data_IF_594467772721
#
_entry.id   IF_594467772721
#
_cell.length_a   1.000
_cell.length_b   1.000
_cell.length_c   1.000
_cell.angle_alpha   90.00
_cell.angle_beta   90.00
_cell.angle_gamma   90.00
#
_symmetry.space_group_name_H-M   'P 1'
#
loop_
_entity.id
_entity.type
_entity.pdbx_description
1 polymer ?
#
# COMPACT_ATOMS: atom_id res chain seq x y z
N UNK A 1 5.79 -14.40 -9.37
CA UNK A 1 4.96 -15.18 -10.25
C UNK A 1 5.48 -16.32 -9.92
N UNK A 2 5.02 -17.54 -9.48
CA UNK A 2 5.54 -19.11 -9.69
C UNK A 2 4.06 -20.04 -10.42
N UNK A 3 4.35 -21.39 -11.38
CA UNK A 3 3.49 -21.92 -11.44
C UNK A 3 2.84 -22.56 -10.14
N UNK A 4 1.49 -22.81 -11.00
CA UNK A 4 0.76 -24.27 -9.90
C UNK A 4 1.32 -24.97 -9.88
N UNK A 5 2.05 -25.77 -11.09
CA UNK A 5 2.42 -26.72 -10.81
C UNK A 5 4.08 -27.23 -11.86
N UNK A 6 4.97 -27.73 -11.39
CA UNK A 6 6.04 -28.13 -11.87
C UNK A 6 6.43 -29.28 -12.45
N UNK A 7 7.31 -28.58 -13.88
CA UNK A 7 7.23 -30.08 -14.64
C UNK A 7 5.54 -30.47 -15.58
N UNK A 8 5.12 -29.35 -16.16
CA UNK A 8 3.96 -29.39 -16.60
C UNK A 8 3.99 -30.19 -17.72
N UNK A 9 2.70 -31.27 -18.31
CA UNK A 9 3.12 -31.86 -19.51
C UNK A 9 1.84 -30.92 -20.30
N UNK A 10 2.41 -30.64 -21.30
CA UNK A 10 1.29 -29.92 -22.35
C UNK A 10 0.47 -30.64 -23.59
N UNK A 11 1.13 -31.74 -23.44
CA UNK A 11 0.26 -32.85 -24.98
C UNK A 11 1.39 -32.30 -26.13
N UNK A 12 1.01 -32.83 -27.40
CA UNK A 12 1.18 -32.90 -28.51
C UNK A 12 0.69 -31.59 -29.04
N UNK A 13 1.51 -31.12 -30.07
CA UNK A 13 1.09 -29.87 -30.88
C UNK A 13 0.34 -28.61 -30.59
N UNK A 14 0.57 -28.46 -29.22
CA UNK A 14 0.38 -27.36 -28.17
C UNK A 14 0.24 -25.93 -28.59
N UNK A 15 -1.10 -25.16 -28.87
CA UNK A 15 -1.73 -24.14 -29.54
C UNK A 15 -2.13 -23.16 -28.34
N UNK A 16 -1.54 -21.49 -27.97
CA UNK A 16 -1.82 -21.10 -27.15
C UNK A 16 -3.45 -20.14 -27.74
N UNK A 17 -4.55 -20.45 -26.57
CA UNK A 17 -5.57 -19.67 -26.81
C UNK A 17 -5.67 -18.30 -26.09
N UNK A 18 -5.07 -17.92 -25.14
CA UNK A 18 -5.41 -16.64 -24.47
C UNK A 18 -4.57 -16.95 -22.87
N UNK A 19 -3.61 -15.53 -22.83
CA UNK A 19 -3.32 -15.41 -21.51
C UNK A 19 -3.84 -13.78 -20.47
N UNK A 20 -4.58 -14.63 -19.80
CA UNK A 20 -5.51 -13.90 -18.96
C UNK A 20 -4.92 -13.30 -17.33
N UNK A 21 -4.15 -12.13 -17.28
CA UNK A 21 -4.18 -11.57 -16.07
C UNK A 21 -5.31 -11.07 -15.23
N UNK A 22 -5.67 -11.30 -14.21
CA UNK A 22 -6.70 -11.21 -12.80
C UNK A 22 -5.63 -10.40 -11.92
N UNK A 23 -6.34 -9.10 -11.78
CA UNK A 23 -5.64 -8.63 -10.13
C UNK A 23 -6.60 -7.75 -9.44
N UNK A 24 -7.14 -8.49 -8.33
CA UNK A 24 -8.77 -8.32 -7.50
C UNK A 24 -8.31 -6.60 -6.67
N UNK A 25 -9.57 -5.98 -6.59
CA UNK A 25 -9.47 -5.34 -5.71
C UNK A 25 -9.80 -5.56 -4.17
N UNK A 26 -9.44 -4.89 -3.07
CA UNK A 26 -10.24 -4.90 -1.37
C UNK A 26 -11.38 -4.10 -2.03
N UNK A 27 -12.42 -4.96 -1.86
CA UNK A 27 -13.63 -5.40 -2.05
C UNK A 27 -14.58 -6.07 -1.09
N UNK A 28 -15.57 -5.28 -0.07
CA UNK A 28 -16.65 -6.42 0.64
C UNK A 28 -18.34 -6.23 -0.41
N UNK A 29 -18.64 -7.60 -0.30
CA UNK A 29 -19.90 -8.04 -0.69
C UNK A 29 -21.01 -7.28 -0.03
N UNK A 30 -22.13 -6.32 -0.40
CA UNK A 30 -22.82 -5.83 0.39
C UNK A 30 -24.09 -6.35 0.28
N UNK A 31 -24.19 -6.54 -1.07
CA UNK A 31 -25.18 -6.90 -1.35
C UNK A 31 -25.76 -8.25 -2.53
N UNK A 32 -26.99 -9.01 -2.54
CA UNK A 32 -27.14 -10.11 -3.89
C UNK A 32 -28.35 -9.89 -4.81
N UNK A 33 -28.33 -9.33 -5.56
CA UNK A 33 -29.60 -9.32 -5.92
C UNK A 33 -30.82 -10.87 -6.38
N UNK A 34 -32.20 -11.03 -6.48
CA UNK A 34 -32.46 -12.00 -7.15
C UNK A 34 -32.14 -13.06 -8.70
N UNK A 35 -31.77 -11.80 -9.40
CA UNK A 35 -30.61 -12.94 -10.68
C UNK A 35 -29.37 -13.05 -10.19
N UNK A 36 -28.99 -13.08 -8.58
CA UNK A 36 -27.38 -13.02 -8.44
C UNK A 36 -26.50 -12.56 -8.89
N UNK A 37 -26.73 -11.64 -9.32
CA UNK A 37 -25.75 -10.04 -9.28
C UNK A 37 -25.52 -9.51 -7.98
N UNK A 38 -23.83 -9.30 -7.40
CA UNK A 38 -23.77 -9.24 -6.49
C UNK A 38 -23.28 -7.61 -6.44
N UNK A 39 -23.59 -6.68 -5.32
CA UNK A 39 -22.86 -5.35 -5.34
C UNK A 39 -21.87 -5.02 -3.93
N UNK A 40 -20.71 -4.39 -4.68
CA UNK A 40 -19.95 -4.20 -3.49
C UNK A 40 -19.70 -2.80 -3.12
N UNK A 41 -18.81 -3.08 -2.21
CA UNK A 41 -18.15 -1.73 -2.01
C UNK A 41 -16.66 -1.94 -1.76
N UNK A 42 -15.99 -0.65 -2.49
CA UNK A 42 -14.54 -1.03 -2.99
C UNK A 42 -13.63 0.49 -2.44
N UNK A 43 -13.04 -0.23 -1.21
CA UNK A 43 -11.88 0.64 -0.36
C UNK A 43 -10.54 1.18 -0.77
N UNK A 44 -10.69 0.69 -2.12
CA UNK A 44 -9.26 0.64 -2.88
C UNK A 44 -8.87 1.38 -3.72
N UNK A 45 -9.87 2.07 -4.29
CA UNK A 45 -10.30 3.38 -5.49
C UNK A 45 -9.74 4.08 -5.00
N UNK A 46 -8.95 5.30 -5.73
CA UNK A 46 -8.70 6.57 -4.55
C UNK A 46 -8.73 7.48 -5.78
N UNK A 47 -9.52 8.50 -6.34
CA UNK A 47 -9.83 9.38 -7.74
C UNK A 47 -11.03 9.04 -8.29
N UNK A 48 -10.84 9.52 -9.37
CA UNK A 48 -11.77 9.10 -10.94
C UNK A 48 -11.60 9.63 -12.02
N UNK A 49 -10.22 9.94 -12.41
CA UNK A 49 -9.55 10.04 -13.55
C UNK A 49 -8.71 8.73 -14.42
N UNK A 50 -8.89 9.08 -15.20
CA UNK A 50 -8.49 7.61 -16.08
C UNK A 50 -7.00 8.07 -16.23
N UNK A 51 -6.28 6.73 -16.22
CA UNK A 51 -4.69 6.40 -15.84
C UNK A 51 -4.19 5.71 -17.18
N UNK A 52 -3.19 6.22 -17.81
CA UNK A 52 -2.04 5.38 -18.81
C UNK A 52 -1.87 3.69 -18.06
N UNK A 53 -2.23 2.71 -18.91
CA UNK A 53 -1.15 1.62 -17.83
C UNK A 53 -1.05 0.53 -18.22
N UNK A 54 0.16 0.36 -18.26
CA UNK A 54 0.88 -0.75 -19.39
C UNK A 54 1.50 -1.70 -18.46
N UNK A 55 1.38 -2.85 -19.28
CA UNK A 55 1.78 -4.26 -18.75
C UNK A 55 3.01 -4.58 -19.50
N UNK A 56 4.34 -4.85 -18.77
CA UNK A 56 5.34 -4.90 -19.39
C UNK A 56 5.95 -6.87 -18.72
N UNK A 57 6.30 -7.42 -19.35
CA UNK A 57 7.69 -8.76 -18.97
C UNK A 57 8.63 -8.22 -18.29
N UNK A 58 8.89 -8.46 -16.86
CA UNK A 58 10.01 -7.82 -16.55
C UNK A 58 11.43 -8.54 -16.65
N UNK A 59 12.53 -7.87 -16.93
CA UNK A 59 13.49 -8.20 -17.31
C UNK A 59 14.85 -8.28 -16.01
N UNK A 60 14.00 -7.81 -14.68
CA UNK A 60 15.12 -7.71 -13.63
C UNK A 60 14.66 -8.53 -12.55
N UNK A 61 15.73 -9.63 -12.05
CA UNK A 61 15.62 -10.23 -10.88
C UNK A 61 15.68 -10.26 -9.98
N UNK A 62 14.24 -10.05 -9.09
CA UNK A 62 14.28 -9.30 -7.64
C UNK A 62 14.84 -10.78 -6.77
N UNK A 63 16.22 -10.79 -6.28
CA UNK A 63 17.22 -11.37 -5.55
C UNK A 63 16.34 -11.41 -4.09
N UNK A 64 16.19 -12.40 -3.51
CA UNK A 64 16.07 -12.44 -2.14
C UNK A 64 16.88 -11.93 -0.68
N UNK A 65 18.16 -11.89 -1.59
CA UNK A 65 19.29 -12.09 -0.48
C UNK A 65 19.81 -11.33 -0.76
N UNK A 66 20.98 -10.41 0.53
CA UNK A 66 22.36 -9.81 -0.48
C UNK A 66 23.63 -10.54 -0.44
N UNK A 67 24.30 -11.03 -1.18
CA UNK A 67 25.46 -11.80 -0.98
C UNK A 67 26.56 -11.23 0.03
N UNK A 68 26.65 -9.99 0.35
CA UNK A 68 27.48 -9.37 1.04
C UNK A 68 27.19 -8.93 2.86
N UNK A 69 25.53 -9.33 3.04
CA UNK A 69 25.22 -9.06 4.63
C UNK A 69 25.09 -10.73 4.91
N UNK A 70 24.80 -10.58 6.28
CA UNK A 70 25.34 -11.77 6.91
C UNK A 70 24.11 -13.13 6.53
N UNK A 71 23.94 -13.88 6.26
CA UNK A 71 23.16 -15.37 5.54
C UNK A 71 21.32 -14.88 6.05
N UNK A 72 20.80 -13.93 6.85
CA UNK A 72 19.67 -14.40 7.44
C UNK A 72 18.83 -12.69 6.81
N UNK A 73 20.05 -11.59 5.86
CA UNK A 73 19.41 -10.26 5.85
C UNK A 73 18.56 -10.34 4.39
N UNK A 74 17.18 -10.31 4.41
CA UNK A 74 16.42 -10.07 3.25
C UNK A 74 17.07 -9.13 2.23
N UNK A 75 17.08 -8.55 0.86
CA UNK A 75 17.40 -8.03 -0.12
C UNK A 75 16.29 -6.92 0.28
N UNK A 76 16.34 -5.71 1.09
CA UNK A 76 15.12 -4.80 0.41
C UNK A 76 15.33 -3.90 -0.60
N UNK A 77 13.86 -3.00 -0.97
CA UNK A 77 13.76 -3.13 -2.48
C UNK A 77 13.02 -1.46 -2.18
N UNK A 78 13.26 0.08 -2.21
CA UNK A 78 12.85 0.93 -2.21
C UNK A 78 11.96 1.55 -3.36
N UNK A 79 11.02 2.31 -3.06
CA UNK A 79 10.44 3.28 -4.14
C UNK A 79 10.91 4.00 -5.18
N UNK A 80 12.01 4.66 -4.88
CA UNK A 80 13.33 5.22 -6.00
C UNK A 80 14.35 4.33 -6.90
N UNK A 81 13.84 2.74 -6.58
CA UNK A 81 14.10 2.05 -7.57
C UNK A 81 15.81 1.99 -7.77
N UNK A 82 15.78 1.73 -6.16
CA UNK A 82 16.83 1.48 -4.98
C UNK A 82 17.09 0.32 -4.78
N UNK A 83 18.12 -0.95 -4.03
CA UNK A 83 18.35 -1.72 -3.12
C UNK A 83 18.63 -1.74 -2.22
N UNK A 84 19.23 -1.96 -0.80
CA UNK A 84 20.21 -1.73 0.59
C UNK A 84 21.21 -2.20 0.20
N UNK A 85 21.77 -2.62 -0.91
CA UNK A 85 23.18 -3.11 -1.25
C UNK A 85 23.55 -1.90 -1.79
N UNK A 86 22.83 -0.60 -2.80
CA UNK A 86 23.08 0.70 -3.73
C UNK A 86 22.99 0.24 -4.65
N UNK A 87 22.58 -0.97 -5.11
CA UNK A 87 22.34 -1.27 -6.87
C UNK A 87 21.14 -0.38 -7.33
N UNK A 88 21.16 0.37 -8.15
CA UNK A 88 19.79 0.77 -8.95
C UNK A 88 19.30 -0.28 -9.77
N UNK A 89 17.63 -0.13 -10.27
CA UNK A 89 16.74 -0.96 -10.78
C UNK A 89 17.00 -0.15 -11.97
N UNK A 90 17.69 -0.12 -13.57
CA UNK A 90 17.21 0.61 -14.61
C UNK A 90 15.51 0.40 -14.61
N UNK A 91 15.35 1.19 -15.43
CA UNK A 91 13.67 1.22 -16.19
C UNK A 91 14.03 0.33 -17.01
N UNK A 92 14.57 0.41 -17.94
CA UNK A 92 14.63 -0.48 -19.09
C UNK A 92 15.00 -2.05 -18.66
N UNK A 93 15.38 -2.51 -17.54
CA UNK A 93 14.97 -3.49 -17.07
C UNK A 93 13.97 -3.96 -16.85
N UNK A 94 13.09 -3.25 -16.37
CA UNK A 94 12.19 -3.39 -16.00
C UNK A 94 10.52 -3.32 -17.01
N UNK A 95 10.59 -2.40 -18.01
CA UNK A 95 10.03 -2.14 -19.04
C UNK A 95 10.46 -2.82 -20.86
N UNK A 96 10.81 -4.68 -20.31
CA UNK A 96 10.93 -4.95 -21.17
C UNK A 96 10.08 -5.48 -22.34
N UNK A 97 9.20 -6.70 -22.74
CA UNK A 97 8.21 -6.50 -24.01
C UNK A 97 7.09 -6.11 -23.32
N UNK A 98 6.27 -4.89 -24.05
CA UNK A 98 4.63 -4.95 -23.46
C UNK A 98 3.81 -5.80 -23.78
N UNK A 99 2.93 -6.10 -23.12
CA UNK A 99 2.14 -7.22 -23.19
C UNK A 99 0.54 -6.21 -22.99
N UNK A 100 0.65 -5.79 -22.22
CA UNK A 100 -0.96 -4.92 -22.53
C UNK A 100 -0.71 -3.33 -22.50
N UNK A 101 -1.40 -2.47 -23.04
CA UNK A 101 -1.43 -0.88 -23.26
C UNK A 101 -3.59 -0.37 -23.05
N UNK A 102 -3.72 0.48 -22.21
CA UNK A 102 -4.82 1.76 -22.40
C UNK A 102 -4.07 2.43 -21.87
N UNK A 103 -4.51 3.29 -22.66
CA UNK A 103 -3.93 4.86 -22.43
C UNK A 103 -5.08 5.85 -21.19
N UNK A 104 -6.10 4.67 -21.50
CA UNK A 104 -7.22 5.72 -20.37
C UNK A 104 -7.89 5.11 -19.84
N UNK A 105 -7.49 4.15 -19.03
CA UNK A 105 -7.75 2.84 -17.94
C UNK A 105 -8.66 3.54 -16.70
N UNK A 106 -9.95 3.33 -17.03
CA UNK A 106 -10.60 3.82 -15.27
C UNK A 106 -10.89 2.41 -14.59
N UNK A 107 -10.55 2.47 -13.59
CA UNK A 107 -10.96 0.83 -12.45
C UNK A 107 -12.45 1.20 -11.87
N UNK A 108 -13.01 -0.15 -12.28
CA UNK A 108 -14.26 0.19 -12.23
C UNK A 108 -14.83 -0.92 -10.98
N UNK A 109 -15.89 -0.26 -9.93
CA UNK A 109 -16.69 -1.24 -9.09
C UNK A 109 -17.23 -2.00 -9.20
N UNK A 110 -17.42 -2.39 -10.35
CA UNK A 110 -18.94 -3.21 -10.52
C UNK A 110 -17.82 -5.20 -10.54
N UNK A 111 -18.87 -5.84 -10.69
CA UNK A 111 -18.44 -7.40 -10.98
C UNK A 111 -17.82 -8.01 -11.84
N UNK A 112 -16.98 -8.55 -12.33
CA UNK A 112 -16.81 -9.25 -13.31
C UNK A 112 -17.58 -10.66 -13.76
N UNK A 113 -18.61 -10.17 -14.89
CA UNK A 113 -18.92 -11.92 -15.24
C UNK A 113 -18.63 -11.85 -16.66
N UNK A 114 -18.45 -13.39 -15.92
CA UNK A 114 -17.91 -14.49 -17.41
C UNK A 114 -19.13 -15.32 -17.91
N UNK A 115 -19.37 -15.33 -18.89
CA UNK A 115 -19.63 -16.03 -20.08
C UNK A 115 -19.28 -17.13 -20.90
N UNK A 116 -20.28 -18.23 -20.98
CA UNK A 116 -19.37 -19.63 -21.87
C UNK A 116 -20.42 -19.60 -23.00
N UNK A 117 -20.16 -19.93 -23.67
CA UNK A 117 -21.07 -20.59 -24.91
C UNK A 117 -22.10 -21.90 -24.25
N UNK A 118 -23.19 -21.75 -24.45
CA UNK A 118 -23.51 -23.12 -24.37
C UNK A 118 -24.63 -23.50 -25.27
N UNK A 119 -24.11 -25.14 -25.64
CA UNK A 119 -24.24 -25.57 -27.11
C UNK A 119 -25.22 -26.54 -26.67
N UNK A 120 -26.25 -26.71 -26.18
CA UNK A 120 -27.29 -27.00 -25.71
C UNK A 120 -28.41 -25.62 -25.92
N UNK A 121 -28.42 -24.69 -25.53
CA UNK A 121 -29.35 -23.29 -26.05
C UNK A 121 -29.17 -22.66 -27.03
N UNK A 122 -27.89 -22.59 -27.64
CA UNK A 122 -27.27 -22.06 -28.70
C UNK A 122 -27.17 -20.27 -28.02
N UNK A 123 -27.18 -20.30 -26.69
CA UNK A 123 -26.79 -19.12 -25.61
C UNK A 123 -25.32 -18.73 -24.98
N UNK A 124 -25.24 -16.74 -24.39
CA UNK A 124 -23.99 -17.43 -23.75
C UNK A 124 -24.99 -17.30 -22.21
N UNK A 125 -24.32 -18.50 -21.49
CA UNK A 125 -24.86 -18.37 -19.96
C UNK A 125 -23.49 -17.73 -19.60
N UNK A 126 -23.91 -17.60 -17.84
CA UNK A 126 -22.89 -16.85 -17.13
C UNK A 126 -22.52 -18.17 -16.37
N UNK A 127 -21.34 -18.26 -16.56
CA UNK A 127 -20.07 -19.01 -15.94
C UNK A 127 -19.28 -19.03 -15.11
N UNK A 128 -19.34 -17.56 -14.50
CA UNK A 128 -18.94 -17.26 -13.23
C UNK A 128 -18.72 -15.60 -12.85
N UNK A 129 -18.94 -15.20 -11.45
CA UNK A 129 -18.96 -14.03 -11.52
C UNK A 129 -18.10 -13.97 -10.22
N UNK A 130 -17.06 -12.94 -10.37
CA UNK A 130 -15.89 -12.36 -9.75
C UNK A 130 -15.88 -10.71 -9.30
N UNK A 131 -15.47 -11.13 -7.94
CA UNK A 131 -15.23 -9.56 -7.95
C UNK A 131 -14.86 -8.50 -8.36
N UNK A 132 -14.65 -7.76 -8.25
CA UNK A 132 -14.33 -6.49 -8.98
C UNK A 132 -13.22 -6.32 -8.68
N UNK A 133 -12.42 -5.79 -9.74
CA UNK A 133 -10.70 -6.40 -10.31
C UNK A 133 -10.37 -5.62 -11.50
N UNK A 134 -8.98 -6.01 -11.83
CA UNK A 134 -8.97 -5.71 -13.15
C UNK A 134 -8.85 -6.86 -13.92
N UNK A 135 -8.88 -7.22 -15.08
CA UNK A 135 -8.90 -8.30 -15.99
C UNK A 135 -8.94 -8.35 -17.63
N UNK A 136 -7.29 -8.29 -18.00
CA UNK A 136 -6.62 -8.04 -18.82
C UNK A 136 -6.50 -9.36 -19.91
N UNK A 137 -6.60 -9.46 -21.33
CA UNK A 137 -6.02 -10.28 -22.06
C UNK A 137 -4.61 -9.83 -22.50
N UNK A 138 -3.79 -10.28 -21.92
CA UNK A 138 -2.27 -10.32 -22.67
C UNK A 138 -1.96 -10.41 -24.14
N UNK A 139 -0.89 -9.45 -24.69
CA UNK A 139 -0.70 -9.84 -25.80
C UNK A 139 0.36 -10.92 -25.97
N UNK A 140 0.57 -11.71 -27.38
CA UNK A 140 1.58 -12.58 -27.04
C UNK A 140 2.99 -12.19 -28.68
N UNK A 141 3.19 -11.39 -28.18
CA UNK A 141 4.10 -10.66 -29.07
C UNK A 141 5.26 -11.45 -29.51
N UNK A 142 6.01 -11.93 -30.42
CA UNK A 142 7.21 -13.04 -30.81
C UNK A 142 6.83 -13.76 -30.12
N UNK A 143 5.53 -14.66 -30.21
CA UNK A 143 5.19 -15.90 -29.68
C UNK A 143 6.21 -16.28 -27.98
N UNK A 144 6.06 -15.00 -27.25
CA UNK A 144 6.37 -14.68 -26.17
C UNK A 144 6.16 -15.89 -25.03
N UNK A 145 5.22 -16.36 -25.19
CA UNK A 145 4.17 -17.15 -24.32
C UNK A 145 4.35 -18.42 -24.59
N UNK A 146 4.48 -18.69 -25.92
CA UNK A 146 5.09 -19.95 -26.49
C UNK A 146 6.50 -20.22 -26.20
N UNK A 147 7.46 -19.43 -26.43
CA UNK A 147 8.99 -19.71 -25.96
C UNK A 147 8.78 -19.43 -24.06
N UNK A 148 8.41 -19.14 -23.53
CA UNK A 148 8.22 -18.68 -22.25
C UNK A 148 7.96 -19.96 -21.63
N UNK A 149 6.78 -21.09 -22.17
CA UNK A 149 6.07 -22.15 -20.96
C UNK A 149 6.17 -23.08 -21.94
N UNK A 150 5.18 -23.36 -23.00
CA UNK A 150 5.63 -24.42 -23.90
C UNK A 150 6.58 -25.16 -24.47
N UNK A 151 7.30 -24.33 -24.71
CA UNK A 151 8.64 -24.84 -25.88
C UNK A 151 9.73 -25.23 -24.39
N UNK A 152 9.10 -24.79 -23.13
CA UNK A 152 10.28 -25.52 -21.75
C UNK A 152 9.36 -26.42 -21.29
N UNK A 153 8.62 -27.15 -22.07
CA UNK A 153 8.19 -28.56 -21.18
C UNK A 153 9.53 -29.80 -21.26
N UNK A 154 9.26 -30.12 -20.44
CA UNK A 154 10.66 -31.03 -20.01
C UNK A 154 12.28 -30.20 -19.53
N UNK A 155 11.99 -29.05 -19.70
CA UNK A 155 13.17 -28.15 -19.56
C UNK A 155 13.63 -27.77 -18.04
N UNK A 156 14.78 -27.51 -17.61
CA UNK A 156 14.61 -27.38 -16.38
C UNK A 156 14.45 -25.89 -15.73
N UNK A 157 14.05 -25.01 -16.49
CA UNK A 157 13.25 -23.37 -16.27
C UNK A 157 12.23 -23.83 -15.46
N UNK A 158 10.96 -24.82 -15.82
CA UNK A 158 9.93 -25.55 -15.39
C UNK A 158 9.97 -25.91 -13.98
N UNK A 159 10.81 -26.61 -13.98
CA UNK A 159 11.37 -28.12 -12.73
C UNK A 159 11.13 -27.67 -11.18
N UNK A 160 11.20 -26.08 -11.08
CA UNK A 160 11.25 -25.42 -9.91
C UNK A 160 11.17 -24.50 -9.61
N UNK A 161 10.20 -24.03 -8.54
CA UNK A 161 10.41 -22.28 -8.24
C UNK A 161 11.85 -21.33 -8.68
N UNK A 162 12.57 -21.85 -8.27
CA UNK A 162 14.09 -21.05 -8.33
C UNK A 162 14.56 -20.73 -9.81
N UNK A 163 14.36 -21.59 -10.80
CA UNK A 163 14.72 -22.02 -12.34
C UNK A 163 14.15 -21.15 -12.62
N UNK A 164 12.13 -21.45 -12.38
CA UNK A 164 11.18 -20.40 -13.37
C UNK A 164 11.22 -18.91 -12.69
N UNK A 165 11.60 -18.40 -11.75
CA UNK A 165 11.55 -17.01 -10.87
C UNK A 165 12.98 -16.73 -11.91
N UNK A 166 14.33 -17.53 -12.05
CA UNK A 166 15.14 -16.97 -12.79
C UNK A 166 14.95 -16.55 -14.22
N UNK A 167 14.44 -17.79 -14.83
CA UNK A 167 13.73 -17.71 -16.56
C UNK A 167 12.73 -16.38 -16.63
N UNK A 168 11.21 -16.75 -15.92
CA UNK A 168 10.28 -15.46 -16.37
C UNK A 168 10.49 -14.11 -15.50
N UNK A 169 10.72 -14.24 -14.62
CA UNK A 169 11.38 -12.72 -13.85
C UNK A 169 9.78 -11.93 -13.20
N UNK A 170 8.88 -12.01 -13.81
CA UNK A 170 7.84 -11.67 -13.53
C UNK A 170 7.46 -10.60 -14.53
N UNK A 171 5.75 -9.84 -14.04
CA UNK A 171 5.73 -8.85 -14.77
C UNK A 171 5.97 -7.23 -13.78
N UNK A 172 5.84 -6.13 -14.90
CA UNK A 172 5.82 -4.88 -14.43
C UNK A 172 4.91 -4.17 -14.98
N UNK A 173 4.56 -3.92 -14.10
CA UNK A 173 2.77 -3.03 -14.12
C UNK A 173 2.66 -1.51 -13.92
N UNK A 174 3.12 -0.88 -14.78
CA UNK A 174 3.06 0.49 -15.03
C UNK A 174 1.62 1.56 -14.78
N UNK A 175 1.36 2.12 -13.65
CA UNK A 175 0.47 3.66 -14.07
C UNK A 175 0.96 4.34 -14.08
N UNK A 176 0.44 5.62 -15.52
CA UNK A 176 1.26 6.82 -15.39
C UNK A 176 -0.41 7.85 -15.40
N UNK A 177 -0.12 9.25 -15.16
CA UNK A 177 -1.19 9.68 -14.84
C UNK A 177 -1.23 10.56 -16.35
N UNK A 178 -2.52 10.36 -16.83
CA UNK A 178 -2.47 10.84 -18.22
C UNK A 178 -2.11 12.35 -18.21
N UNK A 179 -3.24 13.11 -17.14
CA UNK A 179 -3.35 14.61 -16.80
C UNK A 179 -2.17 14.91 -15.81
N UNK A 180 -2.69 15.73 -14.64
CA UNK A 180 -2.57 16.35 -13.95
C UNK A 180 -3.11 15.14 -12.41
N UNK A 181 -4.08 14.72 -12.69
CA UNK A 181 -4.74 14.21 -12.09
C UNK A 181 -4.94 12.45 -12.74
N UNK A 182 -5.02 11.84 -11.61
CA UNK A 182 -5.15 10.32 -11.96
C UNK A 182 -5.89 9.33 -10.73
N UNK A 183 -6.07 8.04 -10.99
CA UNK A 183 -6.74 7.61 -9.92
C UNK A 183 -5.80 6.51 -9.37
N UNK A 184 -5.18 6.32 -7.98
CA UNK A 184 -4.19 5.59 -7.04
C UNK A 184 -5.52 4.03 -6.80
N UNK A 185 -5.05 2.65 -7.34
CA UNK A 185 -5.73 1.25 -7.25
C UNK A 185 -4.88 0.64 -5.81
N UNK A 186 -5.22 0.51 -4.86
CA UNK A 186 -4.72 -0.79 -4.35
C UNK A 186 -5.17 -1.82 -4.47
N UNK A 187 -4.07 -2.85 -4.83
CA UNK A 187 -4.57 -3.86 -5.69
C UNK A 187 -4.45 -5.00 -4.70
N UNK A 188 -5.44 -6.10 -4.32
CA UNK A 188 -5.38 -6.94 -3.38
C UNK A 188 -4.15 -8.36 -3.78
N UNK A 189 -3.09 -8.47 -4.42
CA UNK A 189 -2.63 -8.95 -5.21
C UNK A 189 -1.78 -10.23 -4.03
N UNK A 190 -1.84 -10.53 -2.80
CA UNK A 190 -1.88 -11.41 -1.62
C UNK A 190 -3.35 -12.69 -2.19
N UNK A 191 -4.32 -12.44 -2.91
CA UNK A 191 -5.56 -13.68 -2.86
C UNK A 191 -5.90 -13.15 -4.07
N UNK A 192 -6.20 -14.33 -4.44
CA UNK A 192 -6.70 -14.95 -6.28
C UNK A 192 -6.13 -13.86 -6.95
N UNK A 193 -4.91 -12.79 -6.88
CA UNK A 193 -4.36 -12.76 -8.13
C UNK A 193 -3.90 -13.74 -9.32
N UNK A 194 -3.97 -13.78 -10.20
CA UNK A 194 -3.63 -14.71 -11.21
C UNK A 194 -2.92 -14.46 -12.40
N UNK A 195 -2.46 -15.18 -13.34
CA UNK A 195 -2.24 -15.10 -14.67
C UNK A 195 -2.59 -16.38 -15.38
N UNK A 196 -3.50 -17.16 -16.22
CA UNK A 196 -3.87 -17.74 -16.33
C UNK A 196 -3.55 -18.08 -17.80
N UNK A 197 -3.24 -19.10 -18.07
CA UNK A 197 -2.73 -19.19 -19.56
C UNK A 197 -3.91 -20.48 -19.94
N UNK A 198 -4.27 -20.10 -21.19
CA UNK A 198 -5.47 -21.12 -21.90
C UNK A 198 -5.04 -21.68 -23.08
N UNK A 199 -4.63 -23.19 -23.16
CA UNK A 199 -4.25 -23.50 -24.45
C UNK A 199 -5.17 -24.69 -24.74
N UNK A 200 -4.83 -25.62 -25.72
CA UNK A 200 -5.42 -26.29 -26.96
C UNK A 200 -3.82 -27.08 -26.98
N UNK A 201 -4.20 -28.13 -26.88
CA UNK A 201 -3.37 -29.57 -27.31
C UNK A 201 -3.94 -30.98 -27.92
N UNK A 202 -3.22 -31.81 -28.68
CA UNK A 202 -3.71 -33.36 -29.23
C UNK A 202 -3.29 -33.85 -28.00
N UNK A 203 -4.82 -34.72 -27.91
CA UNK A 203 -4.34 -35.90 -27.21
C UNK A 203 -3.93 -36.93 -27.42
N UNK A 204 -2.75 -37.54 -27.16
CA UNK A 204 -2.38 -38.72 -27.82
C UNK A 204 -2.85 -40.10 -28.02
N UNK A 205 -3.53 -40.66 -29.17
CA UNK A 205 -4.31 -41.49 -29.53
C UNK A 205 -3.76 -42.61 -28.71
N UNK A 206 -4.39 -43.53 -27.76
CA UNK A 206 -3.45 -45.09 -27.49
C UNK A 206 -3.87 -45.85 -28.64
N UNK A 207 -4.94 -45.74 -29.37
CA UNK A 207 -5.22 -46.69 -30.07
C UNK A 207 -4.92 -46.12 -31.94
N UNK A 208 -4.03 -46.85 -31.86
CA UNK A 208 -3.23 -47.27 -33.56
C UNK A 208 -4.39 -48.59 -34.73
N UNK A 209 -5.45 -47.57 -34.83
CA UNK A 209 -6.67 -48.09 -35.56
C UNK A 209 -6.28 -47.28 -37.34
N UNK A 210 -5.35 -47.00 -37.71
CA UNK A 210 -4.90 -46.86 -38.82
C UNK A 210 -5.83 -45.87 -39.80
N UNK A 211 -6.76 -45.21 -38.93
CA UNK A 211 -7.60 -44.19 -39.43
C UNK A 211 -7.23 -42.77 -39.65
N UNK A 212 -7.69 -41.90 -40.58
CA UNK A 212 -7.20 -40.73 -40.97
C UNK A 212 -8.47 -39.76 -39.91
N UNK A 213 -8.24 -40.23 -38.66
CA UNK A 213 -9.37 -39.30 -37.60
C UNK A 213 -8.26 -38.48 -37.06
N UNK A 214 -8.69 -37.06 -37.31
CA UNK A 214 -8.44 -35.83 -36.72
C UNK A 214 -7.97 -35.85 -34.89
N UNK A 215 -6.86 -35.93 -34.63
CA UNK A 215 -6.76 -35.76 -33.39
C UNK A 215 -7.16 -35.10 -32.56
N UNK A 216 -7.99 -35.77 -31.68
CA UNK A 216 -9.16 -35.09 -30.57
C UNK A 216 -8.32 -34.33 -29.47
N UNK A 217 -8.44 -32.87 -30.08
CA UNK A 217 -7.82 -31.89 -29.56
C UNK A 217 -8.77 -31.62 -27.96
N UNK A 218 -8.10 -31.26 -26.74
CA UNK A 218 -7.91 -31.13 -25.57
C UNK A 218 -7.87 -29.95 -24.88
N UNK A 219 -8.44 -29.03 -23.77
CA UNK A 219 -8.45 -27.31 -23.48
C UNK A 219 -7.75 -28.14 -22.22
N UNK A 220 -6.68 -27.12 -21.93
CA UNK A 220 -5.74 -26.95 -20.75
C UNK A 220 -5.77 -25.72 -20.28
N UNK A 221 -4.98 -25.36 -18.78
CA UNK A 221 -5.42 -24.29 -18.07
C UNK A 221 -3.84 -24.34 -17.49
N UNK A 222 -2.69 -23.66 -17.56
CA UNK A 222 -1.88 -23.30 -17.10
C UNK A 222 -1.29 -22.28 -16.08
N UNK A 223 -1.57 -21.81 -14.75
CA UNK A 223 -1.70 -20.84 -13.99
C UNK A 223 -0.32 -20.58 -13.03
N UNK A 224 -0.18 -19.21 -13.32
CA UNK A 224 0.92 -19.05 -12.08
C UNK A 224 0.41 -18.03 -11.20
N UNK A 225 0.48 -17.78 -9.99
CA UNK A 225 0.23 -17.64 -9.01
C UNK A 225 1.21 -16.45 -8.50
N UNK A 226 0.77 -15.36 -7.81
CA UNK A 226 1.76 -14.33 -7.05
C UNK A 226 2.22 -14.28 -6.12
N UNK A 227 3.52 -15.16 -6.18
CA UNK A 227 4.25 -15.69 -5.24
C UNK A 227 5.52 -15.00 -5.13
N UNK A 228 6.35 -14.65 -3.83
CA UNK A 228 7.43 -14.43 -4.11
C UNK A 228 7.38 -12.79 -3.81
N UNK A 229 9.21 -11.72 -4.50
CA UNK A 229 9.45 -10.84 -4.29
C UNK A 229 8.19 -9.85 -4.98
N UNK A 230 7.55 -8.98 -4.26
CA UNK A 230 6.70 -8.20 -4.66
C UNK A 230 7.12 -6.54 -4.32
N UNK A 231 6.97 -5.46 -5.24
CA UNK A 231 8.00 -3.92 -4.87
C UNK A 231 7.39 -3.29 -5.35
N UNK A 232 6.95 -2.14 -5.03
CA UNK A 232 6.00 -1.20 -5.78
C UNK A 232 7.29 -0.41 -6.00
N UNK A 233 7.25 0.50 -6.96
CA UNK A 233 7.89 1.60 -7.68
C UNK A 233 6.87 3.11 -7.64
N UNK A 234 7.35 4.09 -6.43
CA UNK A 234 5.93 4.87 -6.69
C UNK A 234 7.48 6.20 -6.48
N UNK A 235 6.74 7.34 -8.02
CA UNK A 235 7.08 8.10 -8.39
C UNK A 235 6.39 9.49 -8.02
N UNK A 236 6.79 10.65 -7.14
CA UNK A 236 5.65 11.50 -7.02
C UNK A 236 6.65 12.74 -7.06
N UNK A 237 5.84 13.54 -7.66
CA UNK A 237 6.33 15.13 -8.03
C UNK A 237 5.74 15.79 -6.40
N UNK A 238 6.31 16.07 -5.72
CA UNK A 238 6.43 16.47 -4.59
C UNK A 238 6.47 17.97 -5.10
N UNK A 239 5.06 19.20 -4.50
CA UNK A 239 5.60 20.21 -4.00
C UNK A 239 6.95 20.53 -2.94
N UNK A 240 7.52 21.11 -3.55
CA UNK A 240 9.11 21.22 -2.59
C UNK A 240 8.56 21.92 -1.13
N UNK A 241 8.18 20.63 -0.25
CA UNK A 241 8.20 20.89 1.38
C UNK A 241 9.37 21.53 1.84
N UNK A 242 9.40 23.04 2.40
CA UNK A 242 10.33 23.37 3.06
C UNK A 242 10.89 22.46 4.34
N UNK A 243 12.58 22.17 4.31
CA UNK A 243 12.61 22.16 5.72
C UNK A 243 12.30 22.80 7.09
N UNK A 244 12.18 21.60 8.02
CA UNK A 244 11.66 22.39 8.96
C UNK A 244 12.61 23.30 9.77
N UNK A 245 12.12 24.23 10.76
CA UNK A 245 12.92 25.24 11.60
C UNK A 245 12.72 24.51 13.09
N UNK A 246 13.96 23.77 13.28
CA UNK A 246 13.96 23.02 14.81
C UNK A 246 13.91 24.09 15.70
N UNK A 247 14.11 25.07 15.32
CA UNK A 247 14.52 26.68 16.36
C UNK A 247 13.38 27.24 16.87
N UNK A 248 12.86 27.59 15.79
CA UNK A 248 11.48 28.39 15.63
C UNK A 248 10.35 27.44 15.77
N UNK A 249 10.34 26.53 15.07
CA UNK A 249 9.31 26.27 14.55
C UNK A 249 8.37 26.69 13.37
N UNK A 250 7.74 25.83 12.86
CA UNK A 250 7.17 26.12 11.32
C UNK A 250 6.01 26.60 11.24
N UNK A 251 5.55 27.52 10.53
CA UNK A 251 4.31 28.08 9.59
C UNK A 251 3.18 26.86 9.50
N UNK A 252 3.80 26.10 8.93
CA UNK A 252 2.58 24.94 8.11
C UNK A 252 3.66 23.40 8.22
N UNK A 253 2.73 22.63 8.95
CA UNK A 253 3.47 21.04 9.15
C UNK A 253 2.73 20.30 7.77
N UNK A 254 3.36 19.44 6.99
CA UNK A 254 2.87 18.74 5.61
C UNK A 254 2.86 17.05 6.33
N UNK A 255 1.93 16.88 6.23
CA UNK A 255 1.75 15.26 6.32
C UNK A 255 1.27 14.58 5.20
N UNK A 256 2.04 13.51 4.72
CA UNK A 256 1.52 12.59 3.17
C UNK A 256 2.07 10.77 3.96
N UNK A 257 1.66 10.22 3.29
CA UNK A 257 1.71 9.04 2.91
C UNK A 257 2.67 8.42 2.23
N UNK A 258 2.97 7.31 1.48
CA UNK A 258 3.46 6.51 0.60
C UNK A 258 5.47 6.93 0.82
N UNK A 259 5.50 7.78 -0.36
CA UNK A 259 6.79 8.39 -0.45
C UNK A 259 6.28 9.51 -0.04
N UNK A 260 6.07 9.96 1.18
CA UNK A 260 5.07 11.32 1.98
C UNK A 260 6.42 12.21 3.10
N UNK A 261 5.49 12.84 3.96
CA UNK A 261 6.43 13.87 4.80
C UNK A 261 5.53 13.39 6.38
N UNK A 262 6.66 13.50 6.99
CA UNK A 262 6.08 13.30 8.93
C UNK A 262 6.61 14.69 9.62
N UNK A 263 6.12 15.41 10.36
CA UNK A 263 6.25 16.38 11.15
C UNK A 263 6.83 15.85 12.48
N UNK A 264 7.68 16.53 12.85
CA UNK A 264 8.47 16.05 14.50
C UNK A 264 8.20 17.22 15.23
N UNK A 265 7.31 16.91 16.21
CA UNK A 265 6.82 17.31 17.85
C UNK A 265 8.03 17.24 18.97
N UNK A 266 8.09 18.08 19.29
CA UNK A 266 9.72 18.83 20.04
C UNK A 266 8.74 19.44 21.17
N UNK A 267 8.42 18.36 22.32
CA UNK A 267 7.34 19.10 23.48
C UNK A 267 8.30 19.82 24.67
N UNK A 268 8.48 20.90 24.60
CA UNK A 268 8.53 21.69 26.03
C UNK A 268 10.21 21.98 25.35
N UNK A 269 10.33 22.13 23.59
CA UNK A 269 11.93 22.89 23.01
C UNK A 269 12.91 21.64 23.57
N UNK A 270 12.68 20.70 24.07
CA UNK A 270 13.68 19.54 24.62
C UNK A 270 15.54 19.51 23.56
N UNK A 271 16.33 19.47 24.21
CA UNK A 271 17.47 19.31 23.17
C UNK A 271 18.20 18.12 23.12
N UNK A 272 18.64 17.84 22.49
CA UNK A 272 19.22 16.14 22.10
C UNK A 272 19.11 14.80 23.37
N UNK A 273 19.13 15.71 24.82
CA UNK A 273 19.35 14.94 25.44
C UNK A 273 17.65 15.28 26.53
N UNK A 274 16.40 15.53 25.40
CA UNK A 274 15.22 16.18 26.23
C UNK A 274 15.17 16.46 27.28
N UNK A 275 16.23 17.67 27.28
CA UNK A 275 15.94 18.67 28.88
C UNK A 275 16.16 20.04 28.29
N UNK A 276 14.97 20.62 28.40
CA UNK A 276 15.06 22.30 28.48
C UNK A 276 14.39 23.36 30.05
N UNK A 277 14.51 24.34 30.12
CA UNK A 277 14.46 25.23 30.71
C UNK A 277 12.69 25.05 31.07
N UNK A 278 12.08 25.24 29.76
CA UNK A 278 10.44 24.93 29.87
C UNK A 278 9.74 24.09 30.67
N UNK A 279 10.60 22.63 30.07
CA UNK A 279 10.27 21.48 30.93
C UNK A 279 10.64 21.74 32.73
N UNK A 280 11.36 21.87 33.12
CA UNK A 280 12.11 22.21 34.44
C UNK A 280 11.58 22.99 35.30
N UNK A 281 10.83 24.69 34.68
CA UNK A 281 9.73 25.02 34.65
C UNK A 281 8.41 24.34 35.15
N UNK A 282 8.08 23.76 34.20
CA UNK A 282 6.82 22.74 34.32
C UNK A 282 6.51 21.61 35.18
N UNK A 283 7.92 21.16 35.33
CA UNK A 283 8.12 20.16 36.67
C UNK A 283 8.46 20.95 37.92
N UNK A 284 8.69 21.95 38.04
CA UNK A 284 8.72 22.69 39.87
C UNK A 284 7.25 22.78 40.11
N UNK A 285 6.10 23.13 39.03
CA UNK A 285 4.77 23.75 39.34
C UNK A 285 4.49 22.21 40.15
N UNK A 286 4.88 20.92 40.57
CA UNK A 286 4.28 20.05 40.85
C UNK A 286 2.71 20.00 41.03
N UNK A 287 2.11 20.00 40.15
CA UNK A 287 0.63 20.09 39.25
C UNK A 287 0.44 18.25 38.95
N UNK A 288 -0.62 18.16 39.62
CA UNK A 288 -1.61 16.68 39.38
C UNK A 288 -1.91 16.95 37.91
N UNK A 289 -1.31 16.42 37.24
CA UNK A 289 -1.96 16.19 35.70
C UNK A 289 -2.98 15.18 35.70
N UNK A 290 -4.48 15.93 35.42
CA UNK A 290 -5.24 15.24 34.80
C UNK A 290 -5.27 14.52 33.45
N UNK A 291 -5.53 15.46 32.55
CA UNK A 291 -5.62 15.32 31.35
C UNK A 291 -4.30 16.09 30.54
N UNK A 292 -3.94 15.86 29.05
CA UNK A 292 -3.09 16.10 28.61
C UNK A 292 -3.45 15.86 26.80
N UNK A 293 -3.91 16.81 26.20
CA UNK A 293 -3.97 16.47 24.72
C UNK A 293 -2.84 17.68 23.60
N UNK A 294 -2.67 17.04 22.39
CA UNK A 294 -2.37 18.04 21.66
C UNK A 294 -3.31 18.22 20.45
N UNK A 295 -3.46 19.76 20.44
CA UNK A 295 -4.53 20.02 19.00
C UNK A 295 -3.35 20.50 18.15
N UNK A 296 -3.68 19.37 16.58
CA UNK A 296 -3.59 20.30 15.40
C UNK A 296 -4.75 20.67 14.76
N UNK A 297 -4.37 22.06 14.25
CA UNK A 297 -5.70 22.64 13.11
C UNK A 297 -5.17 22.47 11.98
N UNK A 298 -6.07 22.09 11.11
CA UNK A 298 -6.33 21.98 9.70
C UNK A 298 -6.02 23.44 8.78
N UNK A 299 -4.86 23.17 8.15
CA UNK A 299 -4.84 24.41 7.08
C UNK A 299 -5.67 24.30 5.71
N UNK A 300 -6.94 24.29 5.55
CA UNK A 300 -7.87 24.68 4.60
C UNK A 300 -7.47 24.99 3.31
N UNK A 301 -6.53 26.27 3.74
CA UNK A 301 -6.02 26.74 2.59
C UNK A 301 -5.23 26.04 1.68
N UNK A 302 -4.41 25.17 2.21
CA UNK A 302 -3.17 24.58 1.30
C UNK A 302 -3.64 23.13 0.92
N UNK A 303 -4.67 22.35 1.35
CA UNK A 303 -5.32 21.16 1.16
C UNK A 303 -6.11 20.70 0.19
N UNK A 304 -5.24 19.44 -0.76
CA UNK A 304 -5.98 19.16 -2.40
C UNK A 304 -6.28 17.47 -1.96
N UNK A 305 -7.54 17.53 -2.51
CA UNK A 305 -8.36 16.33 -2.45
C UNK A 305 -9.00 15.92 -0.49
N UNK A 306 -9.01 14.73 -0.52
CA UNK A 306 -9.51 14.11 0.54
C UNK A 306 -8.31 14.04 2.18
N UNK A 307 -9.01 14.17 3.17
CA UNK A 307 -8.24 14.25 4.27
C UNK A 307 -8.10 13.00 5.07
N UNK A 308 -6.59 12.45 5.23
CA UNK A 308 -7.11 11.45 6.25
C UNK A 308 -7.91 11.26 7.88
N UNK A 309 -8.62 10.71 7.54
CA UNK A 309 -9.56 10.42 8.77
C UNK A 309 -8.56 10.70 10.16
N UNK A 310 -7.57 9.88 10.54
CA UNK A 310 -6.44 9.50 12.02
C UNK A 310 -5.36 10.01 11.55
N UNK A 311 -4.35 10.37 12.49
CA UNK A 311 -3.38 10.67 12.45
C UNK A 311 -2.51 9.64 13.39
N UNK A 312 -1.42 9.45 13.58
CA UNK A 312 -0.67 9.01 14.64
C UNK A 312 0.57 9.31 15.20
N UNK A 313 0.97 9.61 16.83
CA UNK A 313 1.90 9.96 17.08
C UNK A 313 2.69 8.85 18.10
N UNK A 314 3.93 9.19 18.02
CA UNK A 314 5.18 7.64 18.38
C UNK A 314 6.32 8.57 18.66
N UNK A 315 7.25 7.28 19.23
CA UNK A 315 8.40 8.29 20.10
C UNK A 315 9.65 8.02 18.63
N UNK A 316 9.82 9.13 18.00
CA UNK A 316 11.20 8.96 16.89
C UNK A 316 12.10 8.31 17.05
N UNK A 317 12.92 8.41 18.40
CA UNK A 317 14.23 7.82 18.39
C UNK A 317 14.18 6.45 18.45
N UNK A 318 12.96 5.93 19.53
CA UNK A 318 12.70 4.62 19.61
C UNK A 318 12.03 3.99 18.61
N UNK A 319 10.66 4.84 18.10
CA UNK A 319 9.98 4.09 16.85
C UNK A 319 9.05 2.96 17.77
N UNK A 320 8.65 3.40 18.79
CA UNK A 320 7.45 2.67 19.37
C UNK A 320 6.34 3.76 19.49
N UNK A 321 5.17 3.09 20.11
CA UNK A 321 3.66 3.64 20.26
C UNK A 321 4.24 4.43 21.94
N UNK A 322 3.34 5.20 21.92
CA UNK A 322 2.96 6.33 23.21
C UNK A 322 2.84 5.13 23.83
N UNK A 323 2.81 5.49 25.38
CA UNK A 323 1.87 4.71 26.67
C UNK A 323 -0.12 5.11 26.81
N UNK A 324 -0.16 6.08 26.01
CA UNK A 324 -1.49 6.53 25.52
C UNK A 324 -2.24 5.25 24.52
N UNK A 325 -1.29 5.07 23.50
CA UNK A 325 -1.78 3.89 22.38
C UNK A 325 -2.19 2.65 23.16
N UNK A 326 -1.41 2.16 24.03
CA UNK A 326 -1.14 1.37 24.51
C UNK A 326 -2.44 1.00 25.36
N UNK A 327 -2.76 1.97 26.51
CA UNK A 327 -3.58 2.09 27.38
C UNK A 327 -4.98 2.56 26.75
N UNK A 328 -5.12 3.04 25.57
CA UNK A 328 -6.63 3.09 24.91
C UNK A 328 -7.01 1.48 24.23
N UNK A 329 -7.94 1.62 25.35
CA UNK A 329 -8.77 -0.51 25.16
C UNK A 329 -10.04 0.46 24.12
N UNK A 330 -10.31 1.67 23.47
CA UNK A 330 -11.64 1.15 23.04
C UNK A 330 -10.93 0.34 21.48
N UNK A 331 -11.42 -0.93 21.43
CA UNK A 331 -11.72 -1.48 20.56
C UNK A 331 -12.64 -1.60 19.93
N UNK A 332 -12.73 -2.06 18.42
CA UNK A 332 -13.87 -2.14 17.46
C UNK A 332 -13.59 -2.86 16.58
N UNK A 333 -14.66 -4.36 16.28
CA UNK A 333 -14.63 -4.81 15.44
C UNK A 333 -14.62 -3.96 13.88
N UNK A 334 -14.64 -2.63 13.77
CA UNK A 334 -14.36 -1.91 12.71
C UNK A 334 -13.25 -1.15 12.97
N UNK A 335 -12.63 -0.11 11.91
CA UNK A 335 -11.27 0.77 12.43
C UNK A 335 -12.11 1.99 13.23
N UNK A 336 -13.29 2.23 12.93
CA UNK A 336 -13.63 3.60 13.18
C UNK A 336 -13.67 3.93 14.78
N UNK A 337 -14.18 2.85 15.42
CA UNK A 337 -14.21 3.32 16.85
C UNK A 337 -12.54 2.60 17.49
N UNK A 338 -11.76 2.25 16.80
CA UNK A 338 -10.40 1.78 17.05
C UNK A 338 -9.35 2.72 17.72
N UNK A 339 -8.54 2.87 19.07
CA UNK A 339 -7.81 4.02 19.50
C UNK A 339 -8.69 5.12 19.85
N UNK A 340 -9.64 5.61 19.86
CA UNK A 340 -10.77 6.53 19.94
C UNK A 340 -9.93 7.45 21.37
N UNK A 341 -9.81 6.74 22.00
CA UNK A 341 -9.50 8.18 23.14
C UNK A 341 -8.09 8.47 22.90
N UNK A 342 -7.48 7.93 22.24
CA UNK A 342 -5.75 8.38 22.37
C UNK A 342 -5.82 9.12 21.23
N UNK A 343 -5.90 8.95 19.97
CA UNK A 343 -5.90 8.95 18.70
C UNK A 343 -7.69 9.59 18.01
N UNK A 344 -7.85 10.73 18.19
CA UNK A 344 -9.10 11.31 18.20
C UNK A 344 -9.24 11.01 16.12
N UNK A 345 -10.59 11.01 15.77
CA UNK A 345 -10.98 11.55 14.44
C UNK A 345 -10.80 12.33 13.88
N UNK A 346 -10.49 13.46 13.19
CA UNK A 346 -10.81 14.32 12.49
C UNK A 346 -12.08 15.44 12.69
N UNK A 347 -12.38 15.80 13.33
CA UNK A 347 -13.32 16.80 13.50
C UNK A 347 -13.67 17.71 11.94
N UNK A 348 -14.74 17.69 11.59
CA UNK A 348 -15.07 17.76 10.23
C UNK A 348 -16.43 19.00 10.52
N UNK A 349 -16.20 19.70 9.42
CA UNK A 349 -17.75 20.90 9.56
C UNK A 349 -19.07 20.02 9.83
N UNK A 350 -19.74 20.70 10.74
CA UNK A 350 -21.26 19.78 10.84
C UNK A 350 -21.52 18.19 10.81
N UNK A 351 -20.18 17.87 11.46
CA UNK A 351 -19.74 16.76 11.41
C UNK A 351 -20.18 15.67 9.94
N UNK A 352 -20.21 16.40 9.09
CA UNK A 352 -20.37 15.46 7.62
C UNK A 352 -18.83 14.57 7.29
N UNK A 353 -19.53 13.45 7.00
CA UNK A 353 -17.94 12.01 6.51
C UNK A 353 -17.18 12.73 5.34
N UNK A 354 -17.69 13.84 4.57
CA UNK A 354 -17.02 14.05 3.36
C UNK A 354 -16.54 15.93 3.56
N UNK A 355 -17.36 16.14 5.00
CA UNK A 355 -16.43 17.93 5.47
C UNK A 355 -15.24 18.27 5.28
N UNK A 356 -15.15 19.75 5.43
CA UNK A 356 -13.57 19.85 5.78
C UNK A 356 -13.86 19.64 6.91
N UNK A 357 -12.06 19.20 7.19
CA UNK A 357 -11.52 19.13 8.27
C UNK A 357 -10.77 20.00 9.26
N UNK A 358 -11.15 20.25 10.32
CA UNK A 358 -11.37 21.20 11.30
C UNK A 358 -9.84 21.20 12.31
N UNK A 359 -10.01 19.96 13.01
CA UNK A 359 -8.67 19.76 13.67
C UNK A 359 -8.53 18.13 14.34
N UNK A 360 -7.42 17.85 14.42
CA UNK A 360 -7.22 16.46 15.00
C UNK A 360 -6.68 16.72 16.37
N UNK A 361 -7.34 15.95 17.68
CA UNK A 361 -6.69 15.64 18.85
C UNK A 361 -6.26 14.39 19.57
N UNK A 362 -5.26 14.29 19.89
CA UNK A 362 -4.12 13.49 20.52
C UNK A 362 -4.04 13.77 22.01
N UNK A 363 -4.80 12.47 22.63
CA UNK A 363 -4.38 12.63 23.81
C UNK A 363 -3.24 11.96 24.67
N UNK A 364 -2.26 12.66 25.12
CA UNK A 364 -0.70 12.39 25.76
C UNK A 364 -0.50 12.63 26.94
N UNK A 365 -1.96 12.40 27.91
CA UNK A 365 -1.92 12.46 29.38
C UNK A 365 -1.08 11.29 30.06
N UNK A 366 -1.01 9.93 29.94
CA UNK A 366 0.14 9.14 30.58
C UNK A 366 1.62 9.69 29.74
N UNK A 367 1.92 9.70 28.55
CA UNK A 367 2.96 10.23 27.93
C UNK A 367 3.61 12.00 28.74
N UNK A 368 2.43 12.59 29.30
CA UNK A 368 3.06 13.66 30.04
C UNK A 368 3.19 13.48 31.62
N UNK A 369 2.41 12.31 32.17
CA UNK A 369 2.79 11.97 33.10
C UNK A 369 3.69 11.09 33.34
N UNK A 370 4.49 10.88 32.90
CA UNK A 370 5.87 10.05 32.50
C UNK A 370 6.49 10.97 32.72
N UNK A 371 6.89 11.59 31.59
CA UNK A 371 7.79 12.97 31.72
C UNK A 371 7.63 13.78 33.10
N UNK A 372 7.09 13.96 33.82
CA UNK A 372 6.41 14.55 34.94
C UNK A 372 7.17 13.53 36.57
N UNK A 373 6.70 12.33 36.41
CA UNK A 373 6.53 11.96 37.80
C UNK A 373 7.50 10.85 37.71
N UNK A 374 7.93 10.00 36.09
CA UNK A 374 8.51 8.92 36.15
C UNK A 374 9.87 9.15 35.50
N UNK A 375 10.28 10.67 35.74
CA UNK A 375 11.68 11.40 34.90
C UNK A 375 11.51 10.53 33.94
N UNK A 376 10.95 10.12 32.62
CA UNK A 376 11.54 10.26 31.52
C UNK A 376 11.90 10.93 30.81
N UNK A 377 12.66 10.81 29.51
CA UNK A 377 13.03 11.82 28.43
C UNK A 377 12.10 12.21 27.61
N UNK A 378 12.25 13.30 27.45
CA UNK A 378 11.17 14.25 26.87
C UNK A 378 12.06 13.70 25.24
N UNK A 379 11.57 12.76 24.69
CA UNK A 379 11.78 12.26 23.16
C UNK A 379 11.25 13.12 22.00
N UNK A 380 11.82 13.40 21.27
CA UNK A 380 10.99 13.55 19.95
C UNK A 380 9.99 12.58 19.50
N UNK A 381 8.99 13.31 19.00
CA UNK A 381 7.49 12.80 18.18
C UNK A 381 7.60 12.65 16.81
N UNK A 382 6.76 11.79 16.29
CA UNK A 382 6.88 11.58 14.81
C UNK A 382 5.66 11.33 14.92
N UNK A 383 4.99 12.44 14.08
CA UNK A 383 3.38 12.68 13.83
C UNK A 383 3.33 12.51 11.94
N UNK A 384 2.66 11.36 11.59
CA UNK A 384 1.76 11.08 10.65
C UNK A 384 0.66 10.62 10.62
N UNK A 385 0.37 10.46 9.28
CA UNK A 385 -0.94 10.20 8.56
C UNK A 385 -1.19 8.39 9.16
N UNK A 386 -2.60 8.31 8.87
CA UNK A 386 -2.39 6.40 8.68
C UNK A 386 -3.61 5.99 8.60
N UNK A 387 -3.71 4.75 7.79
CA UNK A 387 -4.84 4.37 7.57
C UNK A 387 -5.00 3.85 8.29
N UNK A 388 -4.92 2.83 8.96
CA UNK A 388 -5.14 2.13 10.36
C UNK A 388 -4.58 2.07 11.45
N UNK A 389 -5.31 3.11 12.62
CA UNK A 389 -4.73 3.06 13.67
C UNK A 389 -4.44 1.46 14.83
N UNK A 390 -5.04 0.52 14.16
CA UNK A 390 -4.85 -1.06 14.86
C UNK A 390 -3.48 -1.34 14.51
N UNK A 391 -2.85 -1.08 13.44
CA UNK A 391 -1.72 -1.80 12.96
C UNK A 391 -0.49 -0.91 12.73
N UNK A 392 -0.13 -0.56 14.07
CA UNK A 392 1.98 -0.06 14.19
C UNK A 392 2.74 -0.58 14.14
N UNK A 393 2.80 -2.15 12.68
CA UNK A 393 3.60 -2.52 12.35
C UNK A 393 4.95 -1.47 12.11
N UNK A 394 6.21 -1.26 12.36
CA UNK A 394 6.69 -0.97 11.82
C UNK A 394 7.87 -1.39 10.93
N UNK A 395 7.88 -0.40 9.54
CA UNK A 395 8.64 -0.83 8.49
C UNK A 395 9.66 0.59 8.15
N UNK A 396 10.59 -0.62 7.54
CA UNK A 396 11.97 0.18 7.28
C UNK A 396 11.53 1.19 6.07
N UNK A 397 12.20 2.62 6.32
CA UNK A 397 12.11 3.50 4.76
C UNK A 397 13.46 3.87 4.63
N UNK A 398 13.69 4.68 3.23
CA UNK A 398 15.21 5.07 3.19
C UNK A 398 14.60 6.51 2.72
N UNK A 399 15.26 7.57 3.95
CA UNK A 399 15.39 9.02 3.59
C UNK A 399 15.65 9.74 2.13
N UNK A 400 15.87 10.72 2.17
CA UNK A 400 16.12 11.74 1.13
C UNK A 400 17.41 11.84 0.81
N UNK A 401 18.57 11.46 2.04
CA UNK A 401 20.02 11.22 2.16
C UNK A 401 20.00 9.83 2.38
N UNK A 402 19.40 9.29 1.90
CA UNK A 402 19.83 7.47 1.74
C UNK A 402 19.95 7.11 3.12
N UNK A 403 20.11 7.46 4.39
CA UNK A 403 19.64 6.94 5.59
C UNK A 403 18.72 5.94 6.07
N UNK A 404 18.81 4.49 6.68
CA UNK A 404 17.72 4.19 6.69
C UNK A 404 16.62 4.59 8.30
N UNK A 405 15.44 5.04 8.23
CA UNK A 405 14.71 4.80 9.13
C UNK A 405 13.70 4.23 9.07
N UNK A 406 12.31 4.45 10.29
CA UNK A 406 11.26 3.62 10.63
C UNK A 406 10.56 4.94 10.74
N UNK A 407 9.47 3.90 10.19
CA UNK A 407 7.72 4.64 9.98
C UNK A 407 6.86 3.05 10.58
N UNK A 408 5.61 3.59 10.94
CA UNK A 408 4.57 3.36 10.64
C UNK A 408 3.69 2.19 9.50
N UNK A 409 3.38 1.17 9.32
CA UNK A 409 2.59 0.77 7.88
C UNK A 409 1.31 1.17 7.68
N UNK A 410 0.59 1.75 8.65
CA UNK A 410 -0.54 2.65 8.20
C UNK A 410 -0.33 3.73 7.57
N UNK A 411 1.11 4.58 7.79
CA UNK A 411 1.25 6.18 6.83
C UNK A 411 2.33 5.54 5.41
N UNK A 412 2.62 4.53 5.51
CA UNK A 412 3.35 4.01 4.22
C UNK A 412 1.80 3.71 3.19
N UNK A 413 0.88 2.85 3.26
CA UNK A 413 -0.32 3.17 3.13
C UNK A 413 -1.10 3.59 2.75
N UNK A 414 -1.41 5.03 3.46
CA UNK A 414 -2.23 5.67 2.90
C UNK A 414 -1.86 6.85 1.96
N UNK A 415 -2.75 6.83 0.99
CA UNK A 415 -2.56 7.69 -0.31
C UNK A 415 -3.30 9.18 -0.24
N UNK A 416 -4.08 9.43 1.34
CA UNK A 416 -4.49 11.17 1.74
C UNK A 416 -3.00 11.65 2.53
N UNK A 417 -3.08 12.67 2.62
CA UNK A 417 -2.51 13.95 3.23
C UNK A 417 -3.15 14.51 3.55
N UNK A 418 -2.34 15.77 4.45
CA UNK A 418 -3.19 16.73 4.99
C UNK A 418 -1.94 17.81 5.28
N UNK A 419 -2.67 19.31 5.41
CA UNK A 419 -1.29 20.35 6.05
C UNK A 419 -2.09 21.12 7.24
N UNK A 420 -1.68 20.95 8.29
CA UNK A 420 -1.59 21.45 9.56
C UNK A 420 -1.06 22.91 9.97
N UNK A 421 -1.53 23.71 10.60
CA UNK A 421 -0.78 24.69 11.42
C UNK A 421 -0.09 24.28 12.12
N UNK A 422 1.53 25.13 11.72
CA UNK A 422 2.50 24.52 12.80
C UNK A 422 2.57 25.91 13.76
N UNK A 423 3.57 25.63 14.89
CA UNK A 423 3.68 26.33 16.34
C UNK A 423 3.96 27.77 15.54
N UNK A 424 4.82 28.27 14.28
CA UNK A 424 4.83 29.51 13.95
C UNK A 424 3.92 30.00 12.80
N UNK A 425 2.71 29.15 13.00
CA UNK A 425 1.77 29.90 12.16
C UNK A 425 1.38 31.12 12.05
N UNK A 426 1.14 31.68 11.12
CA UNK A 426 0.69 33.61 11.42
C UNK A 426 -0.86 33.47 12.01
N UNK A 427 -1.72 32.97 11.59
CA UNK A 427 -2.80 32.31 12.46
C UNK A 427 -2.54 32.06 13.79
N UNK A 428 -2.36 32.38 15.06
CA UNK A 428 -2.45 32.42 16.05
C UNK A 428 -3.98 31.73 16.91
N UNK A 429 -4.56 31.87 16.42
CA UNK A 429 -5.86 30.71 17.05
C UNK A 429 -5.98 29.79 16.76
N UNK A 430 -5.17 29.17 15.71
CA UNK A 430 -5.08 27.96 14.75
C UNK A 430 -3.68 27.09 15.03
N UNK A 431 -2.58 27.87 15.64
CA UNK A 431 -1.18 27.24 15.87
C UNK A 431 -1.79 25.72 17.06
N UNK A 432 -0.51 25.03 16.71
CA UNK A 432 -0.11 23.48 17.48
C UNK A 432 -0.57 24.30 19.00
N UNK A 433 -1.66 23.49 19.47
CA UNK A 433 -1.37 23.46 21.26
C UNK A 433 -1.25 22.58 22.30
N UNK A 434 -0.61 22.82 22.85
CA UNK A 434 -0.76 21.21 23.91
C UNK A 434 -1.72 22.07 25.19
N UNK A 435 -2.28 21.70 25.52
CA UNK A 435 -3.45 21.14 26.58
C UNK A 435 -3.36 20.60 27.70
N UNK A 436 -2.89 21.33 28.80
CA UNK A 436 -2.56 20.44 30.02
C UNK A 436 -4.05 20.83 31.19
N UNK A 437 -4.86 19.54 31.45
CA UNK A 437 -5.90 20.26 32.13
C UNK A 437 -4.62 19.71 33.78
N UNK A 438 -5.13 20.37 35.23
CA UNK A 438 -4.24 20.04 36.22
C UNK A 438 -4.61 20.29 37.28
N UNK A 439 -5.13 19.57 38.27
CA UNK A 439 -4.79 20.06 39.61
C UNK A 439 -4.09 20.64 40.92
N UNK A 440 -4.07 21.72 40.94
CA UNK A 440 -2.64 22.37 42.01
C UNK A 440 -2.66 21.56 43.42
N UNK A 441 -1.83 21.31 43.86
CA UNK A 441 -1.72 20.98 45.25
C UNK A 441 -2.36 21.72 45.99
N UNK A 442 -3.09 21.91 47.03
CA UNK A 442 -3.02 22.66 48.22
C UNK A 442 -1.98 22.77 49.10
N UNK A 443 -1.26 23.85 49.18
CA UNK A 443 -0.28 23.80 50.06
C UNK A 443 -0.44 24.00 51.63
#
# INVERSE_FOLDING_TARGET
LTPSEYNPMFGENVVLDSVVLTLPYFSTLTDTDEDGNNTYEVDSIFGNSPVKLSVYKNNYFLRNFNPDFEFNQSLKYFTNKTASDGSMINESDLEGELLYEDLEFLPSSDQIILTTFNEDTEEMDVSQRLAPGIRFLLENPNDLWQNLIFDKEGEPELSNESNFLNHFRGLYIKAEAVNVDGTLIMLNVGSNATLTIHYTSDVEDTTDDGGDDENATETGIFTLNFSGNRVNFIEDTFIDIPDGDPVNGDEQLFLKGTQGSMAVVNLFNGDEDGNSPELDDFKSQNWLINQAELEFFVDQSAIQGEEPDRLYLYNLETNTPLIDYLLDQSVSSTQVNAKIDHLKPLVRIDDEPDGAGIKYTIEITEHINNLFIRDSTNAKLGLVVTTNVNNIETLDLQDDQGLLRKTVSGALLSPKGTVLHGSNANDDENRVKLKIYYTEPEN
#
